data_IF_958914588696
#
_entry.id   IF_958914588696
#
_cell.length_a   1.000
_cell.length_b   1.000
_cell.length_c   1.000
_cell.angle_alpha   90.00
_cell.angle_beta   90.00
_cell.angle_gamma   90.00
#
_symmetry.space_group_name_H-M   'P 1'
#
loop_
_entity.id
_entity.type
_entity.pdbx_description
1 polymer ?
#
# COMPACT_ATOMS: atom_id res chain seq x y z
N UNK A 1 -43.39 95.81 14.29
CA UNK A 1 -42.64 94.82 12.79
C UNK A 1 -42.40 93.19 14.10
N UNK A 2 -42.86 92.50 13.53
CA UNK A 2 -42.91 91.26 14.56
C UNK A 2 -41.96 89.93 13.51
N UNK A 3 -40.71 89.82 14.58
CA UNK A 3 -40.16 88.86 13.95
C UNK A 3 -40.32 87.42 14.73
N UNK A 4 -40.97 86.13 13.53
CA UNK A 4 -40.91 85.15 14.04
C UNK A 4 -40.08 83.95 13.83
N UNK A 5 -39.15 83.80 15.30
CA UNK A 5 -38.48 82.53 14.62
C UNK A 5 -39.19 81.26 14.94
N UNK A 6 -38.90 80.81 13.23
CA UNK A 6 -38.78 79.16 13.79
C UNK A 6 -37.77 78.27 14.20
N UNK A 7 -38.04 77.34 15.14
CA UNK A 7 -36.99 76.70 15.33
C UNK A 7 -37.47 75.04 14.48
N UNK A 8 -36.43 74.69 13.95
CA UNK A 8 -36.67 73.60 13.00
C UNK A 8 -36.03 72.64 14.15
N UNK A 9 -36.39 71.62 14.80
CA UNK A 9 -35.99 70.39 15.18
C UNK A 9 -35.90 69.10 14.43
N UNK A 10 -34.22 69.07 14.53
CA UNK A 10 -33.71 67.99 13.77
C UNK A 10 -33.39 67.04 14.65
N UNK A 11 -34.19 65.66 14.08
CA UNK A 11 -34.83 64.42 14.64
C UNK A 11 -33.01 63.55 13.76
N UNK A 12 -32.21 63.84 15.03
CA UNK A 12 -31.36 62.87 14.51
C UNK A 12 -31.79 60.84 14.61
N UNK A 13 -31.73 60.60 14.13
CA UNK A 13 -31.77 58.85 13.84
C UNK A 13 -30.63 58.19 14.39
N UNK A 14 -30.42 57.71 15.22
CA UNK A 14 -29.83 56.94 15.46
C UNK A 14 -29.57 55.35 15.00
N UNK A 15 -29.27 55.20 14.06
CA UNK A 15 -29.46 53.58 13.35
C UNK A 15 -28.48 52.96 14.33
N UNK A 16 -29.04 52.16 15.48
CA UNK A 16 -27.93 51.04 15.88
C UNK A 16 -27.57 49.68 14.87
N UNK A 17 -26.64 49.77 14.03
CA UNK A 17 -26.35 48.91 14.01
C UNK A 17 -25.68 47.65 14.72
N UNK A 18 -26.62 46.50 14.92
CA UNK A 18 -25.88 45.23 15.94
C UNK A 18 -24.87 44.19 14.97
N UNK A 19 -23.70 44.46 15.41
CA UNK A 19 -22.96 43.65 15.05
C UNK A 19 -23.64 42.15 14.49
N UNK A 20 -23.40 41.66 13.38
CA UNK A 20 -23.74 40.14 13.10
C UNK A 20 -22.70 39.55 13.31
N UNK A 21 -22.64 38.97 14.38
CA UNK A 21 -21.65 37.98 14.94
C UNK A 21 -21.43 36.25 14.01
N UNK A 22 -20.51 36.50 13.26
CA UNK A 22 -20.30 35.80 12.03
C UNK A 22 -20.00 34.60 13.05
N UNK A 23 -20.76 33.39 13.15
CA UNK A 23 -20.64 32.20 13.58
C UNK A 23 -19.72 31.53 12.90
N UNK A 24 -18.35 31.72 12.39
CA UNK A 24 -17.63 30.70 11.98
C UNK A 24 -17.62 29.38 12.41
N UNK A 25 -18.57 28.61 12.34
CA UNK A 25 -18.73 27.12 12.41
C UNK A 25 -17.21 26.11 11.73
N UNK A 26 -15.99 26.60 12.48
CA UNK A 26 -15.02 25.71 12.25
C UNK A 26 -15.31 24.03 11.88
N UNK A 27 -16.24 23.95 11.52
CA UNK A 27 -16.08 22.39 10.98
C UNK A 27 -14.19 21.62 11.71
N UNK A 28 -14.24 21.28 12.11
CA UNK A 28 -12.70 20.29 12.20
C UNK A 28 -13.45 18.40 11.84
N UNK A 29 -12.98 18.68 10.62
CA UNK A 29 -12.99 17.52 10.08
C UNK A 29 -11.87 16.54 10.82
N UNK A 30 -11.94 15.85 12.03
CA UNK A 30 -11.29 14.82 12.55
C UNK A 30 -10.71 13.49 11.75
N UNK A 31 -10.50 13.91 10.57
CA UNK A 31 -9.85 12.46 9.83
C UNK A 31 -9.45 12.02 10.66
N UNK A 32 -10.65 10.73 10.91
CA UNK A 32 -9.97 9.65 12.18
C UNK A 32 -8.82 8.65 11.13
N UNK A 33 -7.88 8.66 11.48
CA UNK A 33 -6.60 7.98 11.06
C UNK A 33 -7.05 6.69 11.46
N UNK A 34 -7.85 5.87 10.39
CA UNK A 34 -7.72 4.86 10.06
C UNK A 34 -7.12 3.70 10.17
N UNK A 35 -6.65 2.86 11.31
CA UNK A 35 -5.58 2.07 11.19
C UNK A 35 -5.06 0.89 9.79
N UNK A 36 -4.12 1.43 9.40
CA UNK A 36 -3.95 0.82 8.37
C UNK A 36 -4.05 -0.47 8.51
N UNK A 37 -4.56 -1.60 7.29
CA UNK A 37 -4.52 -2.95 7.49
C UNK A 37 -3.72 -3.20 6.14
N UNK A 38 -2.81 -4.48 6.55
CA UNK A 38 -2.58 -5.69 5.31
C UNK A 38 -2.85 -6.79 5.15
N UNK A 39 -3.28 -7.45 4.17
CA UNK A 39 -3.38 -8.87 3.95
C UNK A 39 -2.39 -10.13 3.53
N UNK A 40 -2.63 -11.03 3.99
CA UNK A 40 -2.39 -12.03 2.86
C UNK A 40 -2.95 -12.46 2.04
N UNK A 41 -2.79 -12.72 0.79
CA UNK A 41 -3.90 -13.12 -0.31
C UNK A 41 -4.00 -15.19 -0.53
N UNK A 42 -5.05 -15.21 -0.57
CA UNK A 42 -5.62 -16.80 -0.51
C UNK A 42 -5.21 -16.88 -1.73
N UNK A 43 -5.31 -17.58 -2.08
CA UNK A 43 -5.31 -17.93 -3.89
C UNK A 43 -5.36 -19.62 -4.43
N UNK A 44 -6.12 -20.30 -5.09
CA UNK A 44 -6.11 -21.46 -5.50
C UNK A 44 -4.85 -22.04 -6.59
N UNK A 45 -5.03 -23.76 -6.44
CA UNK A 45 -4.33 -24.00 -7.59
C UNK A 45 -3.67 -24.96 -6.82
N UNK A 46 -2.82 -24.97 -5.69
CA UNK A 46 -2.37 -25.83 -4.73
C UNK A 46 -0.86 -25.50 -4.65
N UNK A 47 -0.82 -24.20 -4.61
CA UNK A 47 0.45 -23.70 -4.14
C UNK A 47 0.26 -23.09 -2.68
N UNK A 48 1.44 -22.90 -1.84
CA UNK A 48 1.75 -22.69 -0.08
C UNK A 48 1.19 -20.88 -0.07
N UNK A 49 -0.09 -20.45 -0.40
CA UNK A 49 0.11 -19.15 -0.13
C UNK A 49 -0.12 -18.67 1.43
N UNK A 50 0.14 -19.82 2.19
CA UNK A 50 0.24 -19.82 3.84
C UNK A 50 1.83 -19.74 4.04
N UNK A 51 2.56 -19.84 3.25
CA UNK A 51 4.05 -20.34 3.30
C UNK A 51 4.46 -18.31 3.90
N UNK A 52 5.84 -18.64 5.09
CA UNK A 52 6.26 -17.47 5.49
C UNK A 52 5.45 -16.64 6.18
N UNK A 53 4.70 -17.51 7.56
CA UNK A 53 3.61 -16.85 8.35
C UNK A 53 4.19 -15.97 9.35
N UNK A 54 5.35 -15.72 9.96
CA UNK A 54 6.21 -14.95 10.13
C UNK A 54 6.21 -13.40 9.83
N UNK A 55 6.04 -13.71 8.67
CA UNK A 55 7.31 -12.54 7.24
C UNK A 55 5.81 -11.19 7.73
N UNK A 56 4.64 -11.37 7.06
CA UNK A 56 3.95 -10.11 7.74
C UNK A 56 4.03 -9.13 8.88
N UNK A 57 3.87 -10.35 10.23
CA UNK A 57 3.76 -9.73 11.18
C UNK A 57 4.80 -9.21 11.74
N UNK A 58 6.32 -9.32 11.51
CA UNK A 58 8.04 -8.67 11.56
C UNK A 58 7.97 -7.74 10.62
N UNK A 59 7.19 -7.63 9.36
CA UNK A 59 7.10 -6.38 9.01
C UNK A 59 6.85 -5.08 9.49
N UNK A 60 5.59 -5.57 9.53
CA UNK A 60 4.24 -4.96 10.25
C UNK A 60 5.33 -4.05 11.63
N UNK A 61 5.65 -5.24 12.07
CA UNK A 61 5.99 -4.35 13.61
C UNK A 61 7.22 -3.69 13.33
N UNK A 62 8.40 -4.01 12.70
CA UNK A 62 9.32 -2.74 11.94
C UNK A 62 9.01 -1.57 11.20
N UNK A 63 7.86 -1.65 9.90
CA UNK A 63 7.07 -0.59 9.92
C UNK A 63 6.53 0.54 11.20
N UNK A 64 5.96 -0.51 11.82
CA UNK A 64 5.43 0.58 13.13
C UNK A 64 6.43 1.18 13.97
N UNK A 65 7.91 0.69 13.84
CA UNK A 65 8.67 0.81 14.91
C UNK A 65 9.50 1.66 14.55
N UNK A 66 10.14 1.63 13.09
CA UNK A 66 10.76 2.41 12.28
C UNK A 66 10.82 3.34 11.36
N UNK A 67 9.53 3.44 10.24
CA UNK A 67 9.13 4.46 9.80
C UNK A 67 7.63 4.89 10.26
N UNK A 68 7.31 5.23 11.27
CA UNK A 68 5.94 5.30 12.16
C UNK A 68 4.40 5.21 11.44
N UNK A 69 4.99 4.14 11.03
CA UNK A 69 3.38 3.38 10.65
C UNK A 69 2.38 3.41 12.17
N UNK A 70 1.25 2.73 11.13
CA UNK A 70 0.10 2.85 12.71
C UNK A 70 -0.85 1.84 12.02
N UNK A 71 0.13 0.59 11.27
CA UNK A 71 -0.39 -1.02 10.65
C UNK A 71 -1.42 -1.98 12.06
N UNK A 72 -2.27 -2.28 11.60
CA UNK A 72 -2.57 -3.40 13.03
C UNK A 72 -1.30 -4.83 12.51
N UNK A 73 -1.49 -5.08 14.15
CA UNK A 73 -0.11 -5.43 13.72
C UNK A 73 -0.89 -7.20 13.21
N UNK A 74 -1.71 -7.87 13.19
CA UNK A 74 -2.31 -9.00 12.92
C UNK A 74 -2.83 -8.56 11.47
N UNK A 75 -2.10 -9.54 10.19
CA UNK A 75 -2.22 -9.44 9.11
C UNK A 75 -3.85 -10.54 9.01
N UNK A 76 -4.54 -10.11 8.37
CA UNK A 76 -5.90 -10.85 7.94
C UNK A 76 -5.35 -11.82 6.80
N UNK A 77 -6.32 -12.33 6.24
CA UNK A 77 -6.13 -13.45 5.16
C UNK A 77 -7.43 -13.38 4.54
N UNK A 78 -7.50 -12.91 3.39
CA UNK A 78 -8.41 -12.52 1.84
C UNK A 78 -8.50 -13.34 0.81
N UNK A 79 -9.62 -13.98 0.60
CA UNK A 79 -9.71 -14.66 -0.97
C UNK A 79 -9.17 -13.70 -2.22
N UNK A 80 -9.30 -14.01 -3.20
CA UNK A 80 -8.96 -13.17 -4.37
C UNK A 80 -10.15 -13.02 -4.69
N UNK A 81 -11.00 -13.70 -4.72
CA UNK A 81 -12.54 -13.35 -4.92
C UNK A 81 -13.58 -12.76 -4.36
N UNK A 82 -12.84 -12.50 -3.01
CA UNK A 82 -13.90 -12.07 -1.51
C UNK A 82 -14.29 -10.60 -1.81
N UNK A 83 -14.90 -9.94 -1.77
CA UNK A 83 -15.36 -8.36 -1.85
C UNK A 83 -14.42 -7.77 -0.78
N UNK A 84 -13.82 -8.73 0.61
CA UNK A 84 -13.24 -8.04 1.83
C UNK A 84 -11.62 -7.38 1.30
N UNK A 85 -11.50 -7.56 0.25
CA UNK A 85 -10.16 -7.50 -0.56
C UNK A 85 -10.23 -5.83 -0.91
N UNK A 86 -11.00 -5.20 -1.00
CA UNK A 86 -11.38 -3.70 -1.31
C UNK A 86 -11.14 -2.98 0.41
N UNK A 87 -11.18 -3.79 1.42
CA UNK A 87 -10.62 -3.35 2.39
C UNK A 87 -9.35 -3.05 2.79
N UNK A 88 -8.25 -3.20 1.93
CA UNK A 88 -6.52 -3.69 2.50
C UNK A 88 -6.19 -3.03 1.30
N UNK A 89 -5.34 -1.40 1.46
CA UNK A 89 -4.87 -0.93 0.46
C UNK A 89 -3.70 -1.65 0.39
N UNK A 90 -3.01 -2.76 0.64
CA UNK A 90 -1.54 -3.77 0.74
C UNK A 90 -2.51 -4.75 0.93
N UNK A 91 -2.16 -6.08 -0.04
CA UNK A 91 -2.63 -7.52 0.02
C UNK A 91 -1.06 -7.93 -0.49
N UNK A 92 -0.34 -8.75 0.23
CA UNK A 92 0.88 -9.40 -0.15
C UNK A 92 0.35 -11.01 -0.36
N UNK A 93 0.90 -11.39 -1.65
CA UNK A 93 0.90 -12.93 -1.53
C UNK A 93 2.66 -13.58 -2.35
N UNK A 94 2.86 -14.56 -1.48
CA UNK A 94 3.63 -15.32 -1.58
C UNK A 94 3.43 -17.00 -1.91
N UNK A 95 4.20 -17.82 -2.33
CA UNK A 95 4.44 -19.45 -2.09
C UNK A 95 5.17 -19.97 -3.48
N UNK A 96 4.93 -20.85 -3.45
CA UNK A 96 5.38 -22.29 -4.17
C UNK A 96 5.03 -22.05 -5.22
N UNK A 97 4.95 -22.27 -6.49
CA UNK A 97 4.40 -23.21 -7.48
C UNK A 97 3.09 -23.06 -8.40
N UNK A 98 1.57 -23.64 -7.99
CA UNK A 98 0.92 -23.57 -8.64
C UNK A 98 -0.28 -22.39 -8.40
N UNK A 99 -0.18 -21.76 -9.09
CA UNK A 99 -1.43 -20.53 -8.65
C UNK A 99 -2.61 -20.64 -9.98
N UNK A 100 -3.64 -20.49 -9.58
CA UNK A 100 -5.20 -20.37 -10.23
C UNK A 100 -6.06 -19.29 -9.93
N UNK A 101 -6.33 -18.64 -10.79
CA UNK A 101 -7.73 -17.73 -10.54
C UNK A 101 -8.92 -18.36 -11.48
N UNK A 102 -9.44 -17.86 -10.82
CA UNK A 102 -10.97 -18.02 -12.12
C UNK A 102 -11.29 -16.60 -12.85
N UNK A 103 -12.29 -16.50 -13.80
CA UNK A 103 -12.33 -15.65 -14.52
C UNK A 103 -12.79 -14.20 -13.45
N UNK A 104 -13.75 -14.84 -12.62
CA UNK A 104 -14.29 -13.81 -11.40
C UNK A 104 -13.24 -13.64 -10.49
N UNK A 105 -12.23 -14.43 -10.02
CA UNK A 105 -10.86 -13.94 -9.51
C UNK A 105 -10.61 -13.19 -10.08
N UNK A 106 -10.12 -13.44 -10.99
CA UNK A 106 -8.77 -12.29 -12.28
C UNK A 106 -10.07 -10.69 -12.23
N UNK A 107 -11.37 -11.03 -12.38
CA UNK A 107 -12.37 -10.04 -12.22
C UNK A 107 -12.12 -8.55 -11.32
N UNK A 108 -12.24 -9.58 -9.78
CA UNK A 108 -11.99 -9.10 -8.74
C UNK A 108 -11.14 -8.09 -8.52
N UNK A 109 -9.72 -8.93 -8.44
CA UNK A 109 -8.42 -8.68 -8.39
C UNK A 109 -7.84 -7.45 -9.14
N UNK A 110 -8.39 -7.56 -10.67
CA UNK A 110 -8.35 -6.53 -11.34
C UNK A 110 -9.15 -4.99 -10.70
N UNK A 111 -10.58 -5.17 -10.21
CA UNK A 111 -11.13 -4.13 -9.99
C UNK A 111 -10.63 -3.51 -8.97
N UNK A 112 -10.32 -4.24 -7.65
CA UNK A 112 -9.57 -4.02 -6.63
C UNK A 112 -8.19 -3.04 -6.60
N UNK A 113 -7.23 -3.30 -8.03
CA UNK A 113 -6.23 -3.08 -7.59
C UNK A 113 -6.29 -1.21 -9.04
N UNK A 114 -7.28 -1.37 -9.48
CA UNK A 114 -8.01 -0.23 -10.89
C UNK A 114 -8.53 0.77 -9.46
N UNK A 115 -8.91 0.03 -8.42
CA UNK A 115 -9.63 0.93 -7.32
C UNK A 115 -8.67 1.74 -5.99
N UNK A 116 -7.57 1.28 -6.34
CA UNK A 116 -6.51 2.00 -5.18
C UNK A 116 -5.81 0.97 -4.58
N UNK A 117 -5.69 -0.58 -4.49
CA UNK A 117 -5.13 -1.14 -4.30
C UNK A 117 -4.19 -1.75 -4.55
N UNK A 118 -3.26 -1.90 -3.82
CA UNK A 118 -1.31 -2.69 -3.97
C UNK A 118 -1.78 -4.05 -3.82
N UNK A 119 -1.07 -4.61 -4.99
CA UNK A 119 -0.69 -5.99 -4.43
C UNK A 119 1.10 -6.36 -5.04
N UNK A 120 1.79 -6.57 -3.48
CA UNK A 120 2.82 -7.45 -3.76
C UNK A 120 2.99 -9.03 -3.98
N UNK A 121 3.57 -9.43 -4.85
CA UNK A 121 3.88 -10.61 -4.82
C UNK A 121 5.32 -11.06 -4.70
N UNK A 122 5.21 -11.91 -3.95
CA UNK A 122 7.09 -12.83 -3.51
C UNK A 122 7.02 -14.01 -4.00
N UNK A 123 8.02 -14.27 -5.43
CA UNK A 123 8.55 -15.38 -5.62
C UNK A 123 9.56 -15.86 -4.57
N UNK A 124 8.43 -17.15 -3.27
CA UNK A 124 9.66 -17.71 -2.93
C UNK A 124 10.14 -18.85 -3.08
N UNK A 125 10.17 -18.81 -5.03
CA UNK A 125 10.95 -20.06 -6.05
C UNK A 125 9.92 -20.62 -6.63
N UNK A 126 9.71 -20.49 -7.83
CA UNK A 126 9.15 -21.54 -8.60
C UNK A 126 7.36 -20.72 -9.14
N UNK A 127 7.10 -19.62 -8.55
CA UNK A 127 5.81 -19.22 -8.16
C UNK A 127 5.79 -18.68 -9.58
N UNK A 128 6.75 -17.62 -10.64
CA UNK A 128 6.67 -16.88 -11.92
C UNK A 128 6.28 -17.55 -13.42
N UNK A 129 6.23 -18.77 -12.99
CA UNK A 129 5.48 -19.10 -14.52
C UNK A 129 3.99 -19.24 -14.39
N UNK A 130 3.46 -19.82 -13.11
CA UNK A 130 1.94 -20.29 -12.85
C UNK A 130 1.67 -18.07 -12.77
N UNK A 131 2.15 -17.80 -11.93
CA UNK A 131 1.74 -15.82 -11.33
C UNK A 131 1.82 -15.23 -12.78
N UNK A 132 2.67 -15.52 -14.05
CA UNK A 132 2.74 -14.81 -15.30
C UNK A 132 1.20 -15.12 -15.88
N UNK A 133 0.93 -16.30 -15.79
CA UNK A 133 -0.06 -16.64 -16.88
C UNK A 133 -1.33 -16.13 -16.42
N UNK A 134 -2.24 -16.11 -14.95
CA UNK A 134 -2.70 -15.80 -14.20
C UNK A 134 -3.32 -14.19 -14.44
N UNK A 135 -2.05 -13.18 -13.93
CA UNK A 135 -2.07 -12.04 -14.14
C UNK A 135 -2.35 -11.52 -16.23
N UNK A 136 -2.50 -12.39 -16.89
CA UNK A 136 -2.22 -12.45 -18.18
C UNK A 136 -4.53 -12.00 -18.07
N UNK A 137 -4.76 -12.85 -17.45
CA UNK A 137 -6.60 -12.87 -17.11
C UNK A 137 -6.64 -11.82 -16.04
N UNK A 138 -5.95 -11.12 -15.33
CA UNK A 138 -6.01 -9.73 -14.36
C UNK A 138 -6.01 -8.61 -15.41
N UNK A 139 -5.06 -8.59 -16.20
CA UNK A 139 -4.50 -7.49 -16.98
C UNK A 139 -4.32 -8.02 -18.61
N UNK A 140 -5.86 -8.50 -19.17
CA UNK A 140 -5.39 -8.38 -20.70
C UNK A 140 -4.86 -7.69 -21.25
N UNK A 141 -4.14 -8.08 -22.37
CA UNK A 141 -2.96 -7.37 -23.11
C UNK A 141 -1.72 -6.47 -22.48
N UNK A 142 -1.72 -6.63 -21.72
CA UNK A 142 -0.59 -5.58 -20.43
C UNK A 142 0.59 -7.12 -19.98
N UNK A 143 1.50 -6.85 -20.01
CA UNK A 143 2.81 -7.74 -19.48
C UNK A 143 3.46 -6.94 -17.88
N UNK A 144 4.31 -8.03 -17.32
CA UNK A 144 5.19 -7.14 -16.26
C UNK A 144 5.84 -6.42 -16.75
N UNK A 145 6.57 -5.35 -16.60
CA UNK A 145 7.81 -4.28 -17.13
C UNK A 145 8.72 -4.51 -15.32
N UNK A 146 9.96 -4.37 -15.95
CA UNK A 146 11.16 -4.73 -15.19
C UNK A 146 11.30 -3.54 -14.67
N UNK A 147 11.04 -3.31 -13.36
CA UNK A 147 11.52 -1.82 -12.76
C UNK A 147 12.93 -1.36 -13.04
N UNK A 148 13.19 0.03 -13.16
CA UNK A 148 14.58 0.64 -13.10
C UNK A 148 15.27 0.25 -11.91
N UNK A 149 16.53 0.51 -11.55
CA UNK A 149 17.26 0.53 -9.70
C UNK A 149 16.89 1.60 -9.47
N UNK A 150 16.43 2.86 -10.51
CA UNK A 150 16.57 4.54 -9.96
C UNK A 150 14.58 4.54 -9.90
N UNK A 151 14.22 3.07 -9.50
CA UNK A 151 12.61 3.86 -9.33
C UNK A 151 11.67 3.84 -7.85
N UNK A 152 11.16 5.23 -7.62
CA UNK A 152 10.83 5.59 -6.29
C UNK A 152 10.83 4.60 -5.03
N UNK A 153 10.01 3.04 -5.69
CA UNK A 153 9.88 2.18 -4.34
C UNK A 153 11.32 2.04 -3.67
N UNK A 154 12.36 1.78 -4.56
CA UNK A 154 13.32 1.20 -3.74
C UNK A 154 14.57 2.36 -3.43
N UNK A 155 13.86 3.37 -2.76
CA UNK A 155 13.96 4.54 -2.37
C UNK A 155 12.95 5.32 -1.18
N UNK A 156 11.98 4.70 -1.12
CA UNK A 156 10.83 5.57 -0.55
C UNK A 156 11.37 6.33 1.10
N UNK A 157 12.07 5.15 1.46
CA UNK A 157 12.59 5.83 3.13
C UNK A 157 13.75 5.27 3.41
N UNK A 158 14.12 4.32 2.97
CA UNK A 158 15.77 3.48 2.86
C UNK A 158 16.47 3.58 1.65
N UNK A 159 17.86 3.53 1.37
CA UNK A 159 18.09 3.84 -0.40
C UNK A 159 18.74 2.41 -0.67
N UNK A 160 18.13 2.04 -1.77
CA UNK A 160 18.33 0.69 -2.16
C UNK A 160 19.46 1.27 -3.46
N UNK A 161 20.67 1.83 -4.24
CA UNK A 161 21.18 2.46 -5.11
C UNK A 161 21.28 0.98 -6.51
N UNK A 162 21.14 -0.04 -5.65
CA UNK A 162 21.59 -1.16 -6.79
C UNK A 162 19.77 -2.26 -7.07
N UNK A 163 18.58 -1.12 -6.65
CA UNK A 163 17.29 -1.74 -6.27
C UNK A 163 17.23 -2.97 -5.51
N UNK A 164 16.32 -4.20 -6.53
CA UNK A 164 16.47 -4.80 -5.24
C UNK A 164 17.20 -5.70 -4.98
N UNK A 165 17.43 -6.28 -3.13
CA UNK A 165 18.30 -6.55 -2.42
C UNK A 165 17.66 -7.77 -2.82
N UNK A 166 18.75 -9.37 -3.37
CA UNK A 166 18.99 -10.75 -3.12
C UNK A 166 19.23 -10.86 -1.71
N UNK A 167 18.13 -11.59 -1.39
CA UNK A 167 18.30 -12.71 0.11
C UNK A 167 18.39 -13.87 0.21
N UNK A 168 18.12 -14.53 -0.83
CA UNK A 168 18.89 -16.30 -1.03
C UNK A 168 18.92 -16.41 -2.04
N UNK A 169 19.79 -17.26 -2.74
CA UNK A 169 20.10 -17.85 -3.88
C UNK A 169 19.58 -18.60 -4.16
N UNK A 170 18.77 -18.75 -5.32
CA UNK A 170 18.52 -20.22 -5.66
C UNK A 170 18.50 -20.94 -7.10
N UNK A 171 18.64 -20.11 -8.25
CA UNK A 171 19.34 -20.47 -9.39
C UNK A 171 20.35 -19.38 -9.78
N UNK A 172 21.04 -18.83 -8.82
CA UNK A 172 21.84 -17.82 -8.84
C UNK A 172 21.57 -16.60 -10.25
N UNK A 173 20.70 -16.34 -10.29
CA UNK A 173 20.34 -15.26 -11.00
C UNK A 173 20.23 -13.94 -10.04
N UNK A 174 20.49 -12.93 -10.56
CA UNK A 174 20.40 -11.16 -10.26
C UNK A 174 18.46 -11.24 -9.81
N UNK A 175 18.43 -10.60 -8.36
CA UNK A 175 16.88 -10.04 -8.38
C UNK A 175 16.37 -9.08 -9.33
N UNK A 176 15.43 -9.12 -9.41
CA UNK A 176 14.71 -8.61 -10.38
C UNK A 176 13.14 -8.27 -9.94
N UNK A 177 13.13 -7.09 -9.57
CA UNK A 177 11.55 -6.03 -9.61
C UNK A 177 10.49 -5.84 -11.01
N UNK A 178 9.43 -6.49 -10.87
CA UNK A 178 8.45 -6.55 -11.75
C UNK A 178 7.07 -5.86 -11.44
N UNK A 179 6.83 -4.77 -12.28
CA UNK A 179 5.54 -3.63 -12.18
C UNK A 179 4.35 -3.66 -12.92
N UNK A 180 3.37 -3.64 -12.49
CA UNK A 180 2.03 -3.42 -13.44
C UNK A 180 1.69 -2.15 -13.26
N UNK A 181 1.37 -1.25 -14.33
CA UNK A 181 1.19 -0.02 -14.40
C UNK A 181 -0.71 0.11 -14.25
N UNK A 182 -1.46 1.53 -13.34
CA UNK A 182 -2.42 1.90 -13.89
C UNK A 182 -2.88 3.49 -14.01
N UNK A 183 -2.80 3.78 -14.77
CA UNK A 183 -2.85 5.40 -15.04
C UNK A 183 -1.51 6.34 -14.85
N UNK A 184 -0.47 5.29 -14.72
CA UNK A 184 0.86 5.64 -14.19
C UNK A 184 1.33 5.17 -12.42
N UNK A 185 0.42 4.89 -12.05
CA UNK A 185 0.59 3.92 -10.37
C UNK A 185 0.76 2.60 -10.66
N UNK A 186 1.78 2.93 -10.00
CA UNK A 186 2.52 0.65 -9.87
C UNK A 186 1.37 0.72 -9.07
N UNK A 187 0.43 -0.58 -9.83
CA UNK A 187 -0.32 -1.24 -8.51
C UNK A 187 -0.32 -2.67 -8.57
N UNK A 188 0.63 -3.14 -9.22
CA UNK A 188 1.32 -4.68 -8.59
C UNK A 188 2.77 -4.33 -8.65
N UNK A 189 3.13 -5.19 -7.75
CA UNK A 189 4.74 -5.60 -7.52
C UNK A 189 4.97 -6.73 -7.51
N UNK A 190 5.94 -7.24 -8.56
CA UNK A 190 6.53 -8.99 -8.23
C UNK A 190 8.05 -8.66 -7.82
N UNK A 191 8.27 -9.33 -7.11
CA UNK A 191 9.50 -9.39 -7.18
C UNK A 191 10.25 -11.05 -7.09
N UNK A 192 11.14 -10.73 -7.76
CA UNK A 192 11.28 -12.35 -8.27
C UNK A 192 12.93 -12.43 -8.05
N UNK A 193 13.57 -13.63 -7.45
CA UNK A 193 14.75 -14.29 -7.37
C UNK A 193 15.36 -13.58 -5.99
N UNK A 194 14.71 -12.54 -5.18
CA UNK A 194 14.89 -11.64 -4.28
C UNK A 194 14.43 -12.78 -2.90
N UNK A 195 13.63 -13.25 -2.84
CA UNK A 195 13.06 -14.03 -1.24
C UNK A 195 12.79 -12.77 -0.29
N UNK A 196 11.99 -11.71 -0.26
CA UNK A 196 11.92 -11.12 0.57
C UNK A 196 11.17 -11.87 1.56
N UNK A 197 9.96 -12.34 1.54
CA UNK A 197 9.58 -12.35 2.35
C UNK A 197 9.71 -13.72 3.32
N UNK A 198 11.03 -14.46 3.02
CA UNK A 198 11.63 -15.76 3.88
C UNK A 198 12.62 -14.31 5.02
N UNK A 199 13.28 -13.40 4.44
CA UNK A 199 13.95 -12.53 4.68
C UNK A 199 12.96 -11.82 5.80
N UNK A 200 12.15 -11.70 5.98
CA UNK A 200 10.98 -10.71 6.55
C UNK A 200 10.76 -11.82 8.30
N UNK A 201 10.63 -13.26 7.87
CA UNK A 201 10.74 -14.82 9.06
C UNK A 201 11.43 -14.17 10.23
N UNK A 202 11.05 -15.03 11.17
CA UNK A 202 11.62 -15.32 12.27
C UNK A 202 13.36 -15.43 12.23
N UNK A 203 14.37 -14.83 13.34
CA UNK A 203 15.50 -15.42 12.84
C UNK A 203 15.57 -16.89 12.70
N UNK A 204 14.69 -17.90 13.51
CA UNK A 204 15.37 -19.08 13.74
C UNK A 204 14.51 -19.59 12.00
N UNK A 205 14.22 -19.50 11.55
CA UNK A 205 13.40 -20.10 9.86
C UNK A 205 14.76 -20.51 9.28
N UNK A 206 15.17 -19.08 8.71
CA UNK A 206 16.25 -19.50 7.77
C UNK A 206 18.07 -19.25 8.15
N UNK A 207 17.89 -19.27 9.86
CA UNK A 207 18.93 -18.67 9.67
C UNK A 207 19.87 -17.53 9.60
N UNK A 208 19.15 -16.45 8.55
CA UNK A 208 19.84 -15.39 8.06
C UNK A 208 20.89 -14.76 8.84
N UNK A 209 21.98 -14.16 8.21
CA UNK A 209 22.38 -13.25 9.13
C UNK A 209 21.69 -11.93 9.37
N UNK A 210 21.75 -11.36 10.54
CA UNK A 210 21.09 -10.01 10.90
C UNK A 210 21.08 -8.90 9.97
N UNK A 211 22.35 -8.67 9.44
CA UNK A 211 22.18 -7.38 7.90
C UNK A 211 21.31 -8.07 7.06
N UNK A 212 21.39 -8.98 6.61
CA UNK A 212 20.51 -9.94 5.45
C UNK A 212 19.06 -9.61 5.71
N UNK A 213 18.52 -9.96 7.24
CA UNK A 213 17.00 -10.34 7.32
C UNK A 213 16.69 -8.43 7.39
N UNK A 214 17.56 -7.54 8.32
CA UNK A 214 18.01 -5.82 8.29
C UNK A 214 17.52 -5.55 7.25
N UNK A 215 18.49 -5.85 5.87
CA UNK A 215 17.79 -5.51 4.42
C UNK A 215 16.89 -5.86 3.66
N UNK A 216 16.29 -6.96 4.44
CA UNK A 216 14.65 -7.44 3.44
C UNK A 216 14.01 -6.47 4.29
N UNK A 217 13.77 -6.45 5.77
CA UNK A 217 12.53 -5.76 6.33
C UNK A 217 12.76 -4.18 5.42
N UNK A 218 14.16 -3.84 5.37
CA UNK A 218 14.08 -2.44 5.11
C UNK A 218 13.43 -2.26 3.94
N UNK A 219 13.66 -3.22 2.65
CA UNK A 219 13.30 -3.30 1.57
C UNK A 219 11.71 -3.51 1.30
N UNK A 220 11.52 -4.12 2.61
CA UNK A 220 9.30 -4.44 2.90
C UNK A 220 9.35 -3.00 3.56
N UNK A 221 9.47 -2.31 4.31
CA UNK A 221 9.51 -0.75 4.79
C UNK A 221 9.03 -0.15 3.37
N UNK A 222 10.37 0.25 2.41
CA UNK A 222 9.93 0.90 1.33
C UNK A 222 8.54 0.37 0.28
N UNK A 223 8.44 -1.00 0.58
CA UNK A 223 7.66 -0.95 -0.37
C UNK A 223 6.17 -0.57 0.54
N UNK A 224 5.70 -0.90 1.87
CA UNK A 224 4.75 -0.17 2.51
C UNK A 224 4.56 1.32 2.52
N UNK A 225 6.03 1.80 2.70
CA UNK A 225 5.87 3.56 2.81
C UNK A 225 5.48 3.69 1.41
N UNK A 226 6.26 3.13 -0.05
CA UNK A 226 5.58 3.77 -1.55
C UNK A 226 4.06 3.56 -1.30
N UNK A 227 3.30 2.50 -0.97
CA UNK A 227 2.14 2.05 -0.98
C UNK A 227 0.94 3.23 -0.13
N UNK A 228 1.50 3.42 0.85
CA UNK A 228 0.63 4.37 1.95
C UNK A 228 0.72 5.89 1.32
N UNK A 229 1.78 5.99 0.94
CA UNK A 229 2.05 7.73 0.48
C UNK A 229 1.18 7.78 -0.74
N UNK A 230 1.32 7.12 -2.00
CA UNK A 230 0.99 7.30 -3.26
C UNK A 230 -0.16 6.47 -3.50
#
# INVERSE_FOLDING_TARGET
MTVTYRYQFMYVFRTLTRPKALLILCCFFVAGVQAQKIAVLKYKGGGDWYGNPTSLPNLIQFCNEHINTAIVSKPEVVEVGSSDIFQYPFVHMTGHGHVFFSDEDAENLRNYLLSGGFLHIDDNYGIKPYIESELKKVFPGQELKELPKDHEIFNAYYKFPDGLPKIHVHDGKAPQAFGMFHEGRLVLLFTYESDLGDGWEDPEVHNDPEDVREKALKMGANIVKYVFEN
#
